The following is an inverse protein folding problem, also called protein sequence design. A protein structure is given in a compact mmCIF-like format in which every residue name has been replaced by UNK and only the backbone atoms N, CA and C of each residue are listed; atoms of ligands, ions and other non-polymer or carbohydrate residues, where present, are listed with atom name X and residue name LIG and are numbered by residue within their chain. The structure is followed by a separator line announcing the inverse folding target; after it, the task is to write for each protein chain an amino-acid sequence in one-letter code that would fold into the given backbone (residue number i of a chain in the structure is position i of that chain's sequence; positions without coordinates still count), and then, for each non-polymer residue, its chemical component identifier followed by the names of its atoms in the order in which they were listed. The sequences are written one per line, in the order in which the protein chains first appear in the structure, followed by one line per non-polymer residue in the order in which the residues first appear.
data_IF_386600843088
#
_entry.id   IF_386600843088
#
_cell.length_a   1.000
_cell.length_b   1.000
_cell.length_c   1.000
_cell.angle_alpha   90.00
_cell.angle_beta   90.00
_cell.angle_gamma   90.00
#
_symmetry.space_group_name_H-M   'P 1'
#
loop_
_entity.id
_entity.type
_entity.pdbx_description
1 polymer ?
#
# COMPACT_ATOMS: atom_id res chain seq x y z
N UNK A 1 43.55 -3.36 -4.55
CA UNK A 1 42.86 -4.27 -3.11
C UNK A 1 42.10 -2.53 -2.83
N UNK A 2 40.42 -2.72 -2.79
CA UNK A 2 39.60 -1.94 -2.65
C UNK A 2 38.87 -1.00 -3.81
N UNK A 3 37.54 -1.21 -4.09
CA UNK A 3 36.26 -1.38 -2.99
C UNK A 3 35.46 -1.85 -4.53
N UNK A 4 34.98 -2.74 -4.54
CA UNK A 4 33.41 -3.31 -4.86
C UNK A 4 32.72 -2.52 -4.55
N UNK A 5 31.81 -1.69 -5.46
CA UNK A 5 30.88 -0.77 -5.25
C UNK A 5 29.74 -1.32 -5.18
N UNK A 6 29.08 -2.45 -4.24
CA UNK A 6 28.37 -2.66 -3.94
C UNK A 6 27.03 -1.55 -3.48
N UNK A 7 26.27 -1.39 -5.25
CA UNK A 7 25.04 -0.65 -5.03
C UNK A 7 24.02 -1.59 -4.55
N UNK A 8 24.12 -0.66 -3.61
CA UNK A 8 22.65 -1.63 -2.14
C UNK A 8 21.98 -0.84 -2.68
N UNK A 9 21.25 -1.73 -3.22
CA UNK A 9 20.01 -1.51 -3.89
C UNK A 9 19.21 -1.05 -2.37
N UNK A 10 19.10 0.25 -2.17
CA UNK A 10 17.83 0.67 -1.23
C UNK A 10 17.19 0.27 -1.46
N UNK A 11 16.41 -0.64 -0.63
CA UNK A 11 14.80 -1.32 -1.31
C UNK A 11 13.99 0.04 0.04
N UNK A 12 13.24 0.48 -0.32
CA UNK A 12 12.50 2.01 0.42
C UNK A 12 11.03 1.01 0.75
N UNK A 13 10.39 1.21 1.91
CA UNK A 13 9.53 0.13 2.22
C UNK A 13 8.59 1.74 2.60
N UNK A 14 7.43 1.44 2.64
CA UNK A 14 6.25 2.56 3.39
C UNK A 14 5.99 1.41 4.25
N UNK A 15 6.16 2.01 6.03
CA UNK A 15 5.50 0.93 7.44
C UNK A 15 4.63 1.62 7.16
N UNK A 16 3.40 0.87 7.31
CA UNK A 16 1.64 1.59 8.48
C UNK A 16 1.40 0.60 9.46
N UNK A 17 0.25 0.38 9.97
CA UNK A 17 -0.38 0.46 11.42
C UNK A 17 -1.62 -0.38 10.91
N UNK A 18 -1.84 -1.71 10.94
CA UNK A 18 -3.17 -2.77 11.17
C UNK A 18 -3.17 -3.14 12.31
N UNK A 19 -4.05 -2.86 13.31
CA UNK A 19 -4.36 -3.08 14.22
C UNK A 19 -3.44 -2.29 15.21
N UNK A 20 -2.81 -3.48 15.82
CA UNK A 20 -1.49 -3.29 16.81
C UNK A 20 -0.23 -3.75 16.14
N UNK A 21 -0.58 -4.43 15.04
CA UNK A 21 0.45 -5.01 14.07
C UNK A 21 1.34 -3.69 13.18
N UNK A 22 2.68 -3.81 12.90
CA UNK A 22 3.31 -3.02 11.93
C UNK A 22 3.74 -3.78 10.51
N UNK A 23 3.32 -2.87 9.82
CA UNK A 23 3.34 -3.69 8.15
C UNK A 23 4.37 -3.18 7.00
N UNK A 24 4.71 -3.74 6.49
CA UNK A 24 5.65 -2.86 5.13
C UNK A 24 5.15 -3.27 3.97
N UNK A 25 5.65 -2.27 3.27
CA UNK A 25 5.25 -2.72 1.73
C UNK A 25 6.38 -1.80 0.92
N UNK A 26 6.28 -2.65 -0.12
CA UNK A 26 7.80 -1.87 -1.09
C UNK A 26 7.10 -0.50 -1.61
N UNK A 27 7.90 0.77 -1.91
CA UNK A 27 7.52 1.71 -2.57
C UNK A 27 7.10 2.04 -3.64
N UNK A 28 7.60 0.93 -4.44
CA UNK A 28 7.55 1.00 -5.63
C UNK A 28 5.76 0.23 -5.94
N UNK A 29 5.37 -0.62 -5.06
CA UNK A 29 3.93 -0.79 -5.08
C UNK A 29 3.18 -0.13 -4.97
N UNK A 30 3.70 1.22 -4.56
CA UNK A 30 2.81 2.08 -3.79
C UNK A 30 2.22 3.20 -4.42
N UNK A 31 0.62 3.20 -4.91
CA UNK A 31 0.29 4.16 -6.00
C UNK A 31 0.15 5.29 -5.62
N UNK A 32 -0.86 5.29 -4.35
CA UNK A 32 -1.09 6.76 -3.69
C UNK A 32 -1.74 6.35 -2.43
N UNK A 33 -1.24 7.38 -1.64
CA UNK A 33 -1.47 7.50 -0.15
C UNK A 33 -3.12 8.27 0.52
N UNK A 34 -3.91 7.61 0.60
CA UNK A 34 -5.53 8.37 0.46
C UNK A 34 -5.75 8.38 1.80
N UNK A 35 -6.29 9.54 2.38
CA UNK A 35 -7.59 9.53 4.03
C UNK A 35 -8.17 8.19 3.63
N UNK A 36 -8.93 8.04 4.81
CA UNK A 36 -9.88 6.93 4.76
C UNK A 36 -10.79 7.54 3.84
N UNK A 37 -11.83 7.17 2.95
CA UNK A 37 -12.73 7.19 2.50
C UNK A 37 -14.22 6.84 2.76
N UNK A 38 -15.41 7.11 2.51
CA UNK A 38 -16.68 6.30 2.80
C UNK A 38 -16.39 5.08 1.55
N UNK A 39 -16.78 4.10 1.50
CA UNK A 39 -17.02 3.29 0.63
C UNK A 39 -18.07 2.52 -0.13
N UNK A 40 -18.37 2.62 -1.22
CA UNK A 40 -19.58 2.02 -1.59
C UNK A 40 -19.94 0.36 -1.72
N UNK A 41 -20.53 0.16 -0.60
CA UNK A 41 -20.69 -1.67 -0.79
C UNK A 41 -21.73 -1.79 -2.32
N UNK A 42 -20.75 -2.48 -2.52
CA UNK A 42 -21.38 -3.60 -3.97
C UNK A 42 -22.19 -4.54 -3.32
N UNK A 43 -23.84 -4.65 -3.62
CA UNK A 43 -24.48 -5.70 -3.69
C UNK A 43 -23.66 -7.12 -4.09
N UNK A 44 -24.11 -8.56 -3.38
CA UNK A 44 -23.75 -9.59 -3.86
C UNK A 44 -22.24 -9.98 -3.88
N UNK A 45 -21.47 -9.33 -2.90
CA UNK A 45 -19.74 -9.25 -3.00
C UNK A 45 -19.72 -9.83 -1.72
N UNK A 46 -18.34 -11.04 -1.65
CA UNK A 46 -17.80 -11.65 -1.04
C UNK A 46 -17.57 -10.45 0.67
N UNK A 47 -17.37 -10.95 1.42
CA UNK A 47 -17.48 -10.47 3.01
C UNK A 47 -16.21 -9.99 3.32
N UNK A 48 -15.09 -10.47 2.38
CA UNK A 48 -13.80 -9.43 2.73
C UNK A 48 -13.31 -8.28 1.18
N UNK A 49 -14.77 -8.13 0.46
CA UNK A 49 -14.48 -6.76 -0.19
C UNK A 49 -15.48 -5.80 0.62
N UNK A 50 -14.40 -5.00 1.10
CA UNK A 50 -15.01 -3.64 1.84
C UNK A 50 -15.98 -2.94 0.73
N UNK A 51 -15.86 -2.56 -0.60
CA UNK A 51 -16.42 -2.27 -1.39
C UNK A 51 -15.83 -1.37 -2.46
N UNK A 52 -16.48 -0.44 -2.99
CA UNK A 52 -15.42 0.08 -4.37
C UNK A 52 -15.25 2.02 -3.77
N UNK A 53 -14.63 2.35 -4.03
CA UNK A 53 -14.05 3.52 -3.88
C UNK A 53 -13.82 4.20 -4.86
N UNK A 54 -14.33 5.77 -5.45
CA UNK A 54 -14.06 6.29 -6.53
C UNK A 54 -12.68 7.26 -6.58
N UNK A 55 -11.18 6.99 -6.87
CA UNK A 55 -10.44 7.92 -6.54
C UNK A 55 -10.53 8.83 -7.63
N UNK A 56 -10.48 10.17 -7.21
CA UNK A 56 -10.78 11.38 -8.70
C UNK A 56 -11.59 10.95 -10.11
N UNK A 57 -12.61 10.32 -9.82
CA UNK A 57 -13.75 10.34 -10.40
C UNK A 57 -13.53 9.71 -12.03
N UNK A 58 -12.28 8.60 -12.25
CA UNK A 58 -12.11 7.54 -13.45
C UNK A 58 -12.50 6.30 -12.62
#
# INVERSE_FOLDING_TARGET
MATAQETANREQYLTFRLGSEAYAVAILRVREIIAYVPMTRVPMTPPYISGVINLRGS
#
